data_IF_618927408615
#
_entry.id   IF_618927408615
#
_cell.length_a   1.000
_cell.length_b   1.000
_cell.length_c   1.000
_cell.angle_alpha   90.00
_cell.angle_beta   90.00
_cell.angle_gamma   90.00
#
_symmetry.space_group_name_H-M   'P 1'
#
loop_
_entity.id
_entity.type
_entity.pdbx_description
1 polymer ?
#
# COMPACT_ATOMS: atom_id res chain seq x y z
N UNK A 1 9.76 5.31 6.00
CA UNK A 1 9.33 5.00 7.89
C UNK A 1 9.68 3.82 7.76
N UNK A 2 10.51 3.17 8.06
CA UNK A 2 10.73 1.54 8.16
C UNK A 2 9.64 0.85 9.77
N UNK A 3 9.64 -0.25 8.94
CA UNK A 3 8.27 -1.17 9.95
C UNK A 3 8.39 -1.46 11.22
N UNK A 4 9.48 -0.75 12.26
CA UNK A 4 9.33 -0.59 13.77
C UNK A 4 10.60 0.27 14.40
N UNK A 5 10.35 1.35 14.69
CA UNK A 5 11.57 1.83 15.64
C UNK A 5 11.53 1.98 17.35
N UNK A 6 10.04 2.00 17.47
CA UNK A 6 9.29 2.31 19.01
C UNK A 6 9.13 3.60 19.16
N UNK A 7 9.15 4.46 18.66
CA UNK A 7 8.31 5.37 18.64
C UNK A 7 6.81 5.36 18.06
N UNK A 8 6.43 4.89 17.45
CA UNK A 8 5.21 4.77 16.69
C UNK A 8 4.33 4.00 17.30
N UNK A 9 3.24 3.85 17.56
CA UNK A 9 2.22 3.01 18.84
C UNK A 9 1.51 1.98 17.63
N UNK A 10 2.07 1.37 16.57
CA UNK A 10 1.45 0.47 15.77
C UNK A 10 2.79 0.13 14.65
N UNK A 11 2.97 -1.09 14.74
CA UNK A 11 4.20 -1.44 13.37
C UNK A 11 3.18 -2.09 11.90
N UNK A 12 2.28 -1.10 11.81
CA UNK A 12 1.24 -1.56 10.20
C UNK A 12 0.61 -0.47 10.05
N UNK A 13 0.27 -0.43 9.02
CA UNK A 13 0.05 0.80 7.95
C UNK A 13 -1.24 0.46 7.08
N UNK A 14 -2.07 1.73 7.28
CA UNK A 14 -3.54 0.96 6.60
C UNK A 14 -3.63 0.99 4.94
N UNK A 15 -3.98 0.12 3.96
CA UNK A 15 -3.78 -0.07 2.43
C UNK A 15 -5.59 -0.01 2.21
N UNK A 16 -6.22 0.50 1.09
CA UNK A 16 -7.57 0.65 0.96
C UNK A 16 -7.93 1.75 0.14
N UNK A 17 -9.55 1.73 0.33
CA UNK A 17 -10.50 2.84 -0.55
C UNK A 17 -10.02 3.99 -0.07
N UNK A 18 -10.01 4.26 1.55
CA UNK A 18 -9.60 5.37 2.17
C UNK A 18 -8.19 5.56 2.97
N UNK A 19 -6.98 4.81 2.28
CA UNK A 19 -6.02 4.79 2.79
C UNK A 19 -5.02 4.43 1.62
N UNK A 20 -4.46 5.80 1.47
CA UNK A 20 -3.68 5.14 -0.33
C UNK A 20 -2.36 5.11 -0.10
N UNK A 21 -1.50 4.77 -1.05
CA UNK A 21 -0.23 4.40 -0.84
C UNK A 21 0.66 5.97 -0.33
N UNK A 22 1.47 5.60 0.52
CA UNK A 22 1.93 6.72 0.97
C UNK A 22 2.99 7.35 0.02
N UNK A 23 2.65 8.61 -0.46
CA UNK A 23 3.78 9.55 -1.66
C UNK A 23 4.77 10.27 -1.06
N UNK A 24 4.93 10.85 0.45
CA UNK A 24 5.59 11.59 0.64
C UNK A 24 6.00 11.95 1.86
N UNK A 25 6.69 12.56 2.66
CA UNK A 25 6.63 13.42 4.26
C UNK A 25 5.96 14.12 4.56
N UNK A 26 5.00 14.49 4.11
CA UNK A 26 3.92 15.14 4.21
C UNK A 26 2.96 15.45 4.24
N UNK A 27 2.69 13.54 3.59
CA UNK A 27 1.05 12.74 3.96
C UNK A 27 0.66 12.52 5.07
N UNK A 28 -0.19 13.24 5.99
CA UNK A 28 -0.89 13.40 6.97
C UNK A 28 -1.42 12.31 7.33
N UNK A 29 -1.34 10.92 6.49
CA UNK A 29 -2.19 9.58 6.80
C UNK A 29 -0.79 8.57 7.32
N UNK A 30 -1.59 7.64 8.39
CA UNK A 30 -0.93 5.92 8.50
C UNK A 30 -0.83 5.18 7.22
N UNK A 31 -0.96 5.60 6.17
CA UNK A 31 -1.18 4.74 4.67
C UNK A 31 0.44 4.14 4.22
N UNK A 32 0.37 2.91 4.03
CA UNK A 32 0.86 1.77 3.75
C UNK A 32 2.04 2.46 2.82
N UNK A 33 3.23 1.62 2.83
CA UNK A 33 4.04 1.77 2.14
C UNK A 33 5.17 2.71 3.04
N UNK A 34 6.40 2.74 2.11
CA UNK A 34 7.25 4.18 2.43
C UNK A 34 7.30 5.27 1.75
N UNK A 35 8.15 6.17 1.75
CA UNK A 35 8.10 7.26 1.20
C UNK A 35 8.60 7.20 -0.10
N UNK A 36 8.41 6.59 -1.21
CA UNK A 36 9.22 6.28 -2.36
C UNK A 36 8.07 7.33 -3.66
N UNK A 37 9.48 7.67 -4.84
CA UNK A 37 9.01 8.55 -6.19
C UNK A 37 8.77 7.55 -7.00
N UNK A 38 7.49 7.16 -7.57
CA UNK A 38 7.28 6.28 -8.69
C UNK A 38 6.39 5.36 -8.05
N UNK A 39 6.76 4.94 -7.38
CA UNK A 39 6.47 2.97 -7.07
C UNK A 39 6.45 2.95 -5.74
N UNK A 40 5.62 2.32 -5.19
CA UNK A 40 5.40 0.93 -4.08
C UNK A 40 5.83 -0.36 -4.04
N UNK A 41 6.55 -1.42 -3.69
CA UNK A 41 6.34 -2.94 -3.70
C UNK A 41 5.50 -3.29 -2.93
N UNK A 42 4.71 -4.08 -3.48
CA UNK A 42 3.75 -5.29 -2.49
C UNK A 42 4.18 -6.25 -2.93
N UNK A 43 3.61 -7.07 -1.45
CA UNK A 43 4.07 -8.97 -1.56
C UNK A 43 2.78 -9.16 -1.35
N UNK A 44 2.43 -10.18 -2.71
CA UNK A 44 1.42 -10.80 -2.48
C UNK A 44 1.48 -12.11 -1.73
N UNK A 45 0.18 -12.83 -1.78
CA UNK A 45 0.02 -13.77 -0.54
C UNK A 45 0.69 -15.09 -1.03
N UNK A 46 1.17 -15.68 -2.28
CA UNK A 46 2.12 -16.28 -2.94
C UNK A 46 3.68 -15.90 -2.58
N UNK A 47 4.25 -14.61 -2.09
CA UNK A 47 5.45 -14.27 -1.54
C UNK A 47 5.58 -13.36 -3.40
N UNK A 48 5.41 -13.52 -3.96
CA UNK A 48 5.90 -12.60 -4.85
C UNK A 48 5.49 -11.23 -5.05
N UNK A 49 6.47 -10.39 -5.50
CA UNK A 49 6.26 -8.84 -5.09
C UNK A 49 5.86 -8.41 -6.63
N UNK A 50 4.77 -7.16 -6.93
CA UNK A 50 4.67 -6.44 -7.49
C UNK A 50 4.97 -5.10 -7.20
N UNK A 51 5.84 -4.42 -7.65
CA UNK A 51 5.49 -2.54 -8.29
C UNK A 51 4.44 -2.35 -8.63
N UNK A 52 3.78 -0.86 -7.43
CA UNK A 52 2.23 -0.69 -7.41
C UNK A 52 2.81 0.90 -7.93
N UNK A 53 2.35 1.43 -8.89
CA UNK A 53 2.69 2.77 -9.35
C UNK A 53 1.84 3.44 -8.11
N UNK A 54 2.51 4.61 -7.81
CA UNK A 54 2.17 5.58 -6.64
C UNK A 54 0.34 6.19 -6.66
N UNK A 55 0.07 6.50 -8.10
CA UNK A 55 -1.10 6.99 -8.60
C UNK A 55 -2.16 5.79 -8.98
N UNK A 56 -1.59 4.69 -8.44
CA UNK A 56 -2.80 3.72 -8.26
C UNK A 56 -4.39 3.88 -7.97
N UNK A 57 -5.28 3.61 -8.36
CA UNK A 57 -6.61 3.98 -7.86
C UNK A 57 -7.09 3.57 -6.85
N UNK A 58 -7.89 3.92 -5.93
CA UNK A 58 -8.37 3.68 -4.85
C UNK A 58 -8.75 2.06 -4.64
N UNK A 59 -9.57 1.82 -5.26
CA UNK A 59 -10.52 0.82 -5.81
C UNK A 59 -9.53 -0.44 -6.14
N UNK A 60 -8.71 -0.08 -7.03
CA UNK A 60 -7.79 -1.61 -7.48
C UNK A 60 -6.78 -1.61 -6.00
N UNK A 61 -6.00 -0.41 -5.69
CA UNK A 61 -5.45 -0.86 -3.94
C UNK A 61 -6.32 -1.53 -2.82
N UNK A 62 -7.76 -0.91 -2.67
CA UNK A 62 -8.61 -1.74 -1.58
C UNK A 62 -8.72 -3.34 -2.29
N UNK A 63 -8.97 -3.29 -3.64
CA UNK A 63 -8.88 -5.25 -4.12
C UNK A 63 -7.66 -5.64 -3.75
N UNK A 64 -6.44 -5.29 -3.66
CA UNK A 64 -5.22 -5.40 -3.42
C UNK A 64 -4.94 -5.87 -2.01
N UNK A 65 -5.64 -5.04 -0.86
CA UNK A 65 -5.49 -4.77 0.46
C UNK A 65 -6.67 -5.86 1.09
N UNK A 66 -7.16 -6.38 0.47
CA UNK A 66 -8.75 -7.26 0.53
C UNK A 66 -8.94 -8.44 0.33
N UNK A 67 -7.61 -9.45 1.19
CA UNK A 67 -7.43 -10.84 0.49
C UNK A 67 -9.09 -11.64 0.53
N UNK A 68 -9.99 -11.33 1.19
CA UNK A 68 -11.52 -11.80 1.26
C UNK A 68 -12.44 -11.16 0.67
N UNK A 69 -12.26 -10.22 -0.66
CA UNK A 69 -13.04 -9.15 -1.24
C UNK A 69 -14.22 -9.94 -2.35
N UNK A 70 -12.99 -11.32 -2.93
CA UNK A 70 -13.68 -12.09 -3.85
C UNK A 70 -13.61 -11.29 -5.24
N UNK A 71 -12.98 -10.15 -5.65
CA UNK A 71 -12.70 -9.43 -6.40
C UNK A 71 -11.39 -10.01 -7.40
N UNK A 72 -11.66 -9.73 -8.58
CA UNK A 72 -10.37 -9.86 -9.63
C UNK A 72 -9.46 -8.52 -9.56
N UNK A 73 -8.81 -8.24 -9.34
CA UNK A 73 -7.43 -7.42 -9.40
C UNK A 73 -7.12 -7.09 -11.48
N UNK A 74 -7.57 -5.75 -11.63
CA UNK A 74 -6.75 -5.43 -13.09
C UNK A 74 -5.70 -3.84 -12.42
N UNK A 75 -4.34 -5.05 -12.90
CA UNK A 75 -3.04 -4.11 -13.15
C UNK A 75 -2.92 -3.31 -14.63
N UNK A 76 -2.75 -2.44 -14.87
CA UNK A 76 -2.41 -2.37 -16.15
C UNK A 76 -0.48 -2.86 -15.96
N UNK A 77 -0.33 -3.30 -17.54
CA UNK A 77 0.92 -4.14 -17.21
C UNK A 77 2.71 -2.83 -17.36
#
# INVERSE_FOLDING_TARGET
TSIFNGDHGAAARKAGVGALLAKGPTDLGANFGSYHSGVCQFVMGDGSVKALINSIDATNLGRLANREDGQVLTLPD
#
